data_IF_501832766524
#
_entry.id   IF_501832766524
#
_cell.length_a   1.000
_cell.length_b   1.000
_cell.length_c   1.000
_cell.angle_alpha   90.00
_cell.angle_beta   90.00
_cell.angle_gamma   90.00
#
_symmetry.space_group_name_H-M   'P 1'
#
loop_
_entity.id
_entity.type
_entity.pdbx_description
1 polymer ?
#
# COMPACT_ATOMS: atom_id res chain seq x y z
N UNK A 1 -60.49 22.13 -21.78
CA UNK A 1 -59.61 23.09 -21.83
C UNK A 1 -58.36 23.05 -20.93
N UNK A 2 -57.21 22.45 -21.20
CA UNK A 2 -55.46 22.25 -20.77
C UNK A 2 -55.98 22.65 -19.03
N UNK A 3 -55.27 22.02 -18.07
CA UNK A 3 -54.14 21.78 -17.95
C UNK A 3 -53.68 20.42 -16.69
N UNK A 4 -52.76 19.28 -17.08
CA UNK A 4 -51.53 19.02 -16.11
C UNK A 4 -50.54 18.02 -17.26
N UNK A 5 -49.78 18.84 -17.62
CA UNK A 5 -48.28 18.20 -17.47
C UNK A 5 -48.25 17.03 -16.50
N UNK A 6 -48.15 16.12 -16.92
CA UNK A 6 -47.82 14.78 -16.22
C UNK A 6 -46.04 14.32 -16.58
N UNK A 7 -45.33 14.46 -15.94
CA UNK A 7 -43.86 14.95 -15.65
C UNK A 7 -43.55 13.30 -16.53
N UNK A 8 -42.98 13.70 -17.96
CA UNK A 8 -41.92 12.75 -18.22
C UNK A 8 -40.67 12.71 -16.72
N UNK A 9 -41.22 11.20 -16.69
CA UNK A 9 -40.02 10.37 -15.11
C UNK A 9 -38.63 10.21 -16.56
N UNK A 10 -37.76 10.97 -16.59
CA UNK A 10 -36.60 10.53 -16.76
C UNK A 10 -36.03 9.35 -16.24
N UNK A 11 -35.15 8.61 -17.52
CA UNK A 11 -34.32 7.17 -16.85
C UNK A 11 -33.51 7.83 -15.90
N UNK A 12 -32.65 9.20 -16.04
CA UNK A 12 -31.82 9.43 -14.93
C UNK A 12 -32.17 9.66 -13.73
N UNK A 13 -32.95 9.27 -13.32
CA UNK A 13 -33.77 9.66 -11.51
C UNK A 13 -33.53 7.92 -11.55
N UNK A 14 -33.78 7.28 -12.00
CA UNK A 14 -33.80 5.48 -11.60
C UNK A 14 -32.13 5.06 -11.70
N UNK A 15 -31.46 5.30 -12.41
CA UNK A 15 -30.24 5.19 -12.38
C UNK A 15 -29.44 6.19 -11.21
N UNK A 16 -29.87 7.40 -10.53
CA UNK A 16 -29.76 8.26 -9.50
C UNK A 16 -30.23 7.30 -8.03
N UNK A 17 -31.28 6.89 -8.01
CA UNK A 17 -31.81 6.29 -7.06
C UNK A 17 -31.23 4.60 -6.81
N UNK A 18 -31.05 4.02 -7.96
CA UNK A 18 -30.41 2.64 -7.78
C UNK A 18 -28.53 2.90 -7.06
N UNK A 19 -28.02 3.90 -7.80
CA UNK A 19 -26.59 4.42 -7.17
C UNK A 19 -26.58 4.46 -5.82
N UNK A 20 -27.48 5.57 -5.80
CA UNK A 20 -27.73 5.45 -3.99
C UNK A 20 -27.86 4.35 -2.98
N UNK A 21 -28.72 4.07 -3.51
CA UNK A 21 -29.81 2.73 -2.61
C UNK A 21 -27.93 1.69 -2.78
N UNK A 22 -27.47 1.22 -3.53
CA UNK A 22 -26.45 0.67 -4.10
C UNK A 22 -25.41 1.26 -2.98
N UNK A 23 -24.73 2.97 -2.48
CA UNK A 23 -23.82 2.95 -1.91
C UNK A 23 -24.48 2.83 -0.40
N UNK A 24 -25.83 3.17 -0.16
CA UNK A 24 -26.43 2.75 1.13
C UNK A 24 -26.23 1.18 1.59
N UNK A 25 -26.49 0.26 0.53
CA UNK A 25 -26.10 -1.03 0.68
C UNK A 25 -24.92 -1.31 1.84
N UNK A 26 -24.02 -0.82 0.77
CA UNK A 26 -22.56 -1.32 0.73
C UNK A 26 -21.95 -0.23 2.08
N UNK A 27 -22.44 0.97 2.68
CA UNK A 27 -22.36 1.54 3.86
C UNK A 27 -23.24 0.74 4.94
N UNK A 28 -24.18 0.22 4.34
CA UNK A 28 -24.88 -0.62 6.03
C UNK A 28 -23.74 -2.32 5.48
N UNK A 29 -23.59 -2.38 4.98
CA UNK A 29 -22.61 -3.83 4.52
C UNK A 29 -21.12 -3.69 5.41
N UNK A 30 -20.66 -2.84 5.46
CA UNK A 30 -19.31 -2.12 5.94
C UNK A 30 -19.71 -1.79 7.85
N UNK A 31 -20.99 -1.44 7.79
CA UNK A 31 -20.88 -1.10 9.51
C UNK A 31 -21.25 -2.50 10.19
N UNK A 32 -22.45 -2.94 9.37
CA UNK A 32 -22.47 -4.81 10.18
C UNK A 32 -21.48 -5.44 10.92
N UNK A 33 -19.95 -5.22 10.32
CA UNK A 33 -18.71 -5.94 11.16
C UNK A 33 -18.02 -4.84 12.19
N UNK A 34 -18.43 -3.66 11.93
CA UNK A 34 -18.02 -2.37 13.08
C UNK A 34 -18.74 -2.73 14.61
N UNK A 35 -18.04 -2.70 15.70
CA UNK A 35 -18.55 -2.36 16.24
C UNK A 35 -18.95 -0.92 16.71
N UNK A 36 -20.55 -0.86 17.56
CA UNK A 36 -20.96 0.50 17.55
C UNK A 36 -20.42 1.45 18.20
N UNK A 37 -19.23 1.24 19.00
CA UNK A 37 -18.64 2.29 19.37
C UNK A 37 -17.40 3.02 18.66
N UNK A 38 -17.03 2.00 17.72
CA UNK A 38 -16.09 2.53 16.40
C UNK A 38 -16.79 3.14 14.68
N UNK A 39 -18.21 2.81 14.85
CA UNK A 39 -18.88 3.63 13.98
C UNK A 39 -18.65 5.33 13.39
N UNK A 40 -18.39 5.57 14.62
CA UNK A 40 -17.57 7.12 14.50
C UNK A 40 -16.22 6.86 13.60
N UNK A 41 -15.53 6.12 13.65
CA UNK A 41 -14.56 6.23 12.24
C UNK A 41 -14.55 5.47 11.35
N UNK A 42 -16.05 5.33 10.81
CA UNK A 42 -16.54 4.54 10.04
C UNK A 42 -15.32 4.76 8.28
N UNK A 43 -15.14 5.97 8.49
CA UNK A 43 -13.62 6.42 7.37
C UNK A 43 -13.00 5.57 7.28
N UNK A 44 -12.23 4.99 8.30
CA UNK A 44 -11.07 4.21 8.32
C UNK A 44 -11.68 2.76 7.93
N UNK A 45 -12.40 2.41 8.10
CA UNK A 45 -13.18 1.33 7.70
C UNK A 45 -13.68 0.91 5.76
N UNK A 46 -13.18 1.82 5.13
CA UNK A 46 -13.50 2.04 3.88
C UNK A 46 -12.52 1.17 3.34
N UNK A 47 -13.16 0.43 2.38
CA UNK A 47 -11.88 -0.85 1.29
C UNK A 47 -10.76 0.42 0.52
N UNK A 48 -10.86 1.22 0.47
CA UNK A 48 -9.96 2.21 -0.29
C UNK A 48 -10.09 3.86 0.39
N UNK A 49 -8.78 3.63 1.13
CA UNK A 49 -8.64 5.13 2.22
C UNK A 49 -8.17 5.70 0.51
N UNK A 50 -8.43 7.13 0.30
CA UNK A 50 -7.55 7.93 -0.33
C UNK A 50 -7.01 8.89 0.27
N UNK A 51 -5.87 7.98 1.37
CA UNK A 51 -4.65 9.00 1.88
C UNK A 51 -3.25 10.00 0.88
N UNK A 52 -3.73 9.49 -0.19
CA UNK A 52 -2.67 10.39 -1.53
C UNK A 52 -1.36 10.08 -0.94
N UNK A 53 -0.26 11.04 -1.16
CA UNK A 53 0.88 10.77 -0.42
C UNK A 53 1.41 11.36 0.67
N UNK A 54 1.76 10.61 1.80
CA UNK A 54 1.54 10.90 3.30
C UNK A 54 2.48 12.17 2.77
N UNK A 55 2.40 13.11 4.12
CA UNK A 55 3.89 14.16 4.43
C UNK A 55 4.78 13.53 4.93
N UNK A 56 5.82 13.67 4.74
CA UNK A 56 7.02 13.31 5.51
C UNK A 56 7.26 13.94 6.65
N UNK A 57 8.13 13.54 7.47
CA UNK A 57 7.64 13.55 9.22
C UNK A 57 9.14 12.81 9.68
N UNK A 58 9.27 13.30 10.92
CA UNK A 58 10.28 12.73 11.74
C UNK A 58 10.50 10.72 11.36
N UNK A 59 9.48 10.06 11.45
CA UNK A 59 9.25 8.67 11.13
C UNK A 59 9.30 8.20 9.59
N UNK A 60 10.23 9.08 8.86
CA UNK A 60 10.32 8.68 7.22
C UNK A 60 11.32 7.42 7.45
N UNK A 61 10.95 6.27 6.41
CA UNK A 61 11.72 5.33 6.92
C UNK A 61 13.19 5.76 5.94
N UNK A 62 14.03 5.52 6.39
CA UNK A 62 15.49 5.94 6.46
C UNK A 62 16.37 4.75 5.86
N UNK A 63 16.62 4.95 4.72
CA UNK A 63 17.87 3.57 4.23
C UNK A 63 19.12 3.70 4.60
N UNK A 64 19.87 3.65 5.38
CA UNK A 64 21.02 3.55 6.14
C UNK A 64 22.31 2.87 5.17
N UNK A 65 22.77 3.02 3.96
CA UNK A 65 23.76 2.54 4.21
C UNK A 65 25.29 2.52 4.73
N UNK A 66 25.44 1.15 4.83
CA UNK A 66 26.92 0.93 5.56
C UNK A 66 27.99 1.77 4.56
N UNK A 67 29.53 1.82 5.05
CA UNK A 67 30.22 2.48 4.93
C UNK A 67 30.82 1.98 3.36
N UNK A 68 31.28 2.49 2.32
CA UNK A 68 31.83 1.73 0.93
C UNK A 68 30.58 0.46 0.19
N UNK A 69 29.04 0.60 0.85
CA UNK A 69 28.30 0.19 0.03
C UNK A 69 27.39 0.99 -0.74
N UNK A 70 27.51 0.59 -2.15
CA UNK A 70 26.46 1.56 -2.95
C UNK A 70 25.89 0.61 -3.70
N UNK A 71 24.36 1.03 -3.83
CA UNK A 71 23.61 0.64 -4.62
C UNK A 71 23.83 0.15 -5.96
N UNK A 72 23.55 -0.89 -6.50
CA UNK A 72 23.96 -1.56 -7.38
C UNK A 72 22.85 -2.00 -8.18
N UNK A 73 23.20 -2.07 -9.80
CA UNK A 73 22.40 -2.02 -10.89
C UNK A 73 22.21 -3.27 -11.54
N UNK A 74 20.98 -4.03 -11.77
CA UNK A 74 20.98 -5.92 -11.77
C UNK A 74 20.24 -5.72 -13.68
N UNK A 75 20.16 -7.23 -13.24
CA UNK A 75 19.28 -8.02 -14.62
C UNK A 75 18.60 -7.64 -14.54
N UNK A 76 17.51 -7.19 -15.93
CA UNK A 76 16.06 -8.26 -15.30
C UNK A 76 16.21 -9.38 -15.21
N UNK A 77 14.48 -10.19 -14.78
CA UNK A 77 14.23 -11.50 -14.92
C UNK A 77 13.27 -11.10 -16.19
N UNK A 78 12.89 -12.26 -17.08
CA UNK A 78 11.91 -12.66 -17.38
C UNK A 78 10.49 -13.02 -16.59
N UNK A 79 9.60 -11.76 -17.56
CA UNK A 79 8.54 -12.21 -16.97
C UNK A 79 7.39 -12.97 -18.09
N UNK A 80 6.84 -13.11 -17.99
CA UNK A 80 5.46 -13.92 -19.15
C UNK A 80 4.71 -13.10 -19.22
N UNK A 81 3.62 -13.10 -19.94
CA UNK A 81 2.52 -12.19 -20.97
C UNK A 81 1.86 -11.94 -19.40
N UNK A 82 0.68 -12.50 -18.99
CA UNK A 82 -0.01 -12.49 -17.73
C UNK A 82 1.13 -11.50 -16.59
N UNK A 83 2.05 -11.73 -16.45
CA UNK A 83 2.87 -10.87 -15.36
C UNK A 83 3.56 -9.49 -16.03
N UNK A 84 3.67 -9.04 -16.95
CA UNK A 84 3.46 -7.77 -18.07
C UNK A 84 2.69 -7.21 -17.40
N UNK A 85 1.42 -7.83 -18.03
CA UNK A 85 0.14 -7.13 -17.88
C UNK A 85 -0.56 -6.42 -16.25
N UNK A 86 0.15 -8.02 -15.68
CA UNK A 86 -0.06 -7.30 -14.21
C UNK A 86 1.27 -5.73 -13.65
N UNK A 87 1.82 -5.92 -14.32
CA UNK A 87 3.21 -5.18 -13.98
C UNK A 87 2.83 -3.66 -14.32
N UNK A 88 1.93 -3.63 -15.71
CA UNK A 88 1.55 -2.38 -16.15
C UNK A 88 0.42 -1.79 -15.35
N UNK A 89 -0.47 -2.68 -15.11
CA UNK A 89 -2.05 -2.34 -14.38
C UNK A 89 -0.98 -1.98 -12.91
N UNK A 90 -0.09 -2.06 -12.33
CA UNK A 90 0.52 -2.23 -10.72
C UNK A 90 1.29 -0.94 -11.17
N UNK A 91 1.81 -0.23 -11.94
CA UNK A 91 2.69 0.77 -12.15
C UNK A 91 1.65 1.76 -12.55
N UNK A 92 0.49 1.94 -12.99
CA UNK A 92 -0.09 2.69 -13.72
C UNK A 92 -1.12 3.40 -11.98
N UNK A 93 -1.46 2.35 -11.67
CA UNK A 93 -1.86 2.26 -9.80
C UNK A 93 -0.91 2.94 -9.05
N UNK A 94 -0.01 2.52 -8.86
CA UNK A 94 0.98 3.13 -7.71
C UNK A 94 1.46 4.64 -8.52
N UNK A 95 1.23 4.71 -9.92
CA UNK A 95 1.64 6.22 -10.25
C UNK A 95 0.34 7.27 -10.34
N UNK A 96 -0.62 6.30 -10.21
CA UNK A 96 -2.01 7.64 -10.46
C UNK A 96 -2.00 7.59 -8.65
N UNK A 97 -1.51 7.16 -7.65
CA UNK A 97 -1.55 7.45 -6.48
C UNK A 97 -0.68 8.05 -5.92
N UNK A 98 0.61 8.73 -6.34
CA UNK A 98 1.67 8.92 -6.71
C UNK A 98 2.40 8.06 -5.62
N UNK A 99 3.10 7.35 -5.27
CA UNK A 99 3.11 5.94 -4.41
C UNK A 99 4.95 6.16 -5.19
N UNK A 100 4.96 6.00 -6.19
CA UNK A 100 6.13 5.85 -7.42
C UNK A 100 6.04 6.69 -8.10
N UNK A 101 7.27 7.09 -8.77
CA UNK A 101 7.88 8.20 -10.01
C UNK A 101 8.86 7.51 -10.39
N UNK A 102 8.82 8.31 -11.84
CA UNK A 102 9.84 7.55 -12.78
C UNK A 102 11.64 8.22 -12.24
N UNK A 103 12.23 7.45 -12.28
CA UNK A 103 13.49 7.49 -11.82
C UNK A 103 14.76 7.82 -13.05
N UNK A 104 15.96 8.20 -12.92
CA UNK A 104 17.20 8.38 -13.37
C UNK A 104 18.02 7.65 -12.99
N UNK A 105 18.13 7.06 -11.43
CA UNK A 105 18.71 6.79 -11.15
C UNK A 105 20.04 5.51 -11.61
N UNK A 106 21.05 5.58 -11.43
CA UNK A 106 22.55 4.83 -11.83
C UNK A 106 22.02 3.32 -10.95
N UNK A 107 20.95 3.02 -10.06
CA UNK A 107 20.53 1.53 -9.37
C UNK A 107 19.88 1.00 -9.95
N UNK A 108 19.21 -0.39 -9.84
CA UNK A 108 17.98 -0.67 -10.34
C UNK A 108 17.63 -1.87 -9.63
N UNK A 109 16.66 -2.31 -9.01
CA UNK A 109 16.76 -3.42 -8.70
C UNK A 109 15.39 -4.20 -9.53
N UNK A 110 15.34 -5.93 -9.82
CA UNK A 110 14.58 -6.59 -10.80
C UNK A 110 13.57 -6.69 -10.08
N UNK A 111 12.05 -6.80 -10.85
CA UNK A 111 11.06 -7.24 -10.22
C UNK A 111 10.59 -8.95 -10.44
N UNK A 112 9.92 -9.48 -9.63
CA UNK A 112 9.65 -10.58 -9.43
C UNK A 112 7.94 -10.75 -9.32
N UNK A 113 7.60 -11.85 -9.37
CA UNK A 113 5.98 -11.94 -9.25
C UNK A 113 5.86 -13.61 -7.97
N UNK A 114 5.28 -13.30 -6.98
CA UNK A 114 4.82 -14.54 -6.08
C UNK A 114 3.38 -14.73 -6.51
N UNK A 115 2.84 -15.92 -6.59
CA UNK A 115 1.48 -16.45 -6.89
C UNK A 115 1.06 -16.27 -4.90
N UNK A 116 -0.32 -15.11 -5.06
CA UNK A 116 -1.14 -15.31 -3.70
C UNK A 116 -2.11 -16.60 -4.00
N UNK A 117 -2.58 -17.50 -2.54
CA UNK A 117 -3.85 -18.09 -2.60
C UNK A 117 -4.77 -18.17 -3.68
N UNK A 118 -5.13 -16.92 -3.17
CA UNK A 118 -5.60 -15.88 -4.37
C UNK A 118 -6.33 -16.73 -6.39
N UNK A 119 -5.02 -17.38 -6.58
CA UNK A 119 -4.60 -17.05 -8.19
C UNK A 119 -3.69 -15.70 -8.68
N UNK A 120 -4.30 -14.75 -7.94
CA UNK A 120 -3.54 -12.70 -8.15
C UNK A 120 -1.93 -13.31 -7.97
N UNK A 121 -0.78 -12.13 -8.42
CA UNK A 121 0.03 -12.11 -8.68
C UNK A 121 0.68 -11.25 -7.56
N UNK A 122 1.36 -11.23 -6.78
CA UNK A 122 1.78 -10.47 -6.38
C UNK A 122 2.95 -9.44 -6.59
N UNK A 123 3.52 -8.55 -6.91
CA UNK A 123 4.55 -7.76 -7.17
C UNK A 123 5.67 -7.94 -6.15
N UNK A 124 6.96 -8.16 -6.51
CA UNK A 124 7.88 -8.04 -5.41
C UNK A 124 8.96 -7.88 -5.97
N UNK A 125 10.05 -6.51 -5.24
CA UNK A 125 11.11 -6.02 -5.66
C UNK A 125 12.45 -6.61 -5.05
N UNK A 126 12.97 -6.98 -5.66
CA UNK A 126 14.08 -8.02 -5.27
C UNK A 126 15.03 -7.02 -4.40
N UNK A 127 15.25 -6.71 -3.49
CA UNK A 127 16.31 -5.87 -2.98
C UNK A 127 16.98 -6.36 -1.98
N UNK A 128 17.57 -7.69 -2.12
CA UNK A 128 18.31 -8.88 -1.60
C UNK A 128 19.80 -8.37 -1.49
N UNK A 129 19.89 -7.52 -2.71
CA UNK A 129 21.24 -7.09 -2.88
C UNK A 129 21.52 -5.77 -2.12
N UNK A 130 20.63 -5.15 -2.25
CA UNK A 130 20.56 -3.74 -1.15
C UNK A 130 20.35 -4.01 0.72
N UNK A 131 19.66 -5.06 0.38
CA UNK A 131 19.16 -5.40 2.09
C UNK A 131 20.39 -5.94 2.69
N UNK A 132 21.42 -6.30 1.82
CA UNK A 132 22.79 -6.45 2.56
C UNK A 132 24.04 -5.66 2.97
N UNK A 133 23.58 -4.31 2.29
CA UNK A 133 24.39 -2.96 2.59
C UNK A 133 23.36 -2.01 3.00
N UNK A 134 22.14 -2.15 3.63
CA UNK A 134 21.95 -1.27 4.87
C UNK A 134 22.36 -1.97 5.71
N UNK A 135 22.61 -1.14 6.85
CA UNK A 135 22.58 -0.57 7.94
C UNK A 135 21.87 -1.43 9.09
N UNK A 136 21.65 -2.99 9.51
CA UNK A 136 20.58 -3.49 10.13
C UNK A 136 20.53 -2.61 11.53
N UNK A 137 18.98 -2.34 11.82
CA UNK A 137 18.48 -2.01 12.96
C UNK A 137 18.17 -3.06 14.05
N UNK A 138 18.90 -3.08 14.66
CA UNK A 138 18.63 -4.41 15.64
C UNK A 138 18.30 -3.39 17.10
N UNK A 139 17.07 -2.65 16.89
CA UNK A 139 16.46 -2.32 17.80
C UNK A 139 15.45 -3.64 18.29
N UNK A 140 15.67 -3.21 20.18
CA UNK A 140 14.62 -4.84 20.91
C UNK A 140 13.21 -4.72 20.59
N UNK A 141 12.60 -6.19 19.65
CA UNK A 141 11.39 -5.87 20.07
C UNK A 141 10.89 -6.77 20.96
N UNK A 142 9.74 -6.20 21.62
CA UNK A 142 9.20 -6.80 22.81
C UNK A 142 8.79 -8.58 22.71
N UNK A 143 9.12 -9.00 23.96
CA UNK A 143 9.13 -10.41 23.63
C UNK A 143 7.87 -11.14 23.67
N UNK A 144 7.16 -12.01 23.24
CA UNK A 144 6.08 -12.64 23.04
C UNK A 144 5.54 -13.17 24.30
N UNK A 145 6.04 -13.39 25.68
CA UNK A 145 6.02 -13.49 26.77
C UNK A 145 5.61 -12.27 27.75
N UNK A 146 6.77 -11.47 27.41
CA UNK A 146 5.91 -9.95 28.07
C UNK A 146 5.15 -9.64 27.67
N UNK A 147 4.30 -9.73 26.04
CA UNK A 147 3.34 -9.05 25.53
C UNK A 147 2.00 -9.80 26.12
N UNK A 148 1.74 -11.03 26.18
CA UNK A 148 1.06 -12.15 27.13
C UNK A 148 0.75 -11.77 28.51
N UNK A 149 2.20 -11.57 29.31
CA UNK A 149 2.14 -11.13 30.62
C UNK A 149 0.75 -9.87 30.83
N UNK A 150 1.10 -9.48 30.09
CA UNK A 150 0.62 -7.48 30.37
C UNK A 150 -1.13 -7.79 29.98
N UNK A 151 -0.74 -8.65 28.80
CA UNK A 151 -2.19 -9.31 28.54
C UNK A 151 -3.04 -10.13 29.50
N UNK A 152 -2.12 -10.61 30.55
CA UNK A 152 -3.00 -11.64 31.05
C UNK A 152 -4.13 -10.82 32.02
N UNK A 153 -5.01 -11.72 32.40
CA UNK A 153 -6.25 -11.10 33.36
C UNK A 153 -7.23 -10.46 32.92
N UNK A 154 -7.14 -10.30 31.21
CA UNK A 154 -7.95 -9.20 30.36
C UNK A 154 -9.09 -9.44 30.01
N UNK A 155 -10.15 -9.66 29.87
CA UNK A 155 -11.34 -10.03 29.22
C UNK A 155 -12.20 -9.93 27.98
N UNK A 156 -11.71 -8.37 27.36
CA UNK A 156 -11.80 -8.67 26.41
C UNK A 156 -10.43 -8.10 25.79
N UNK A 157 -10.55 -8.15 24.38
CA UNK A 157 -9.58 -7.81 23.36
C UNK A 157 -9.98 -7.20 22.02
N UNK A 158 -9.33 -5.67 21.55
CA UNK A 158 -9.50 -5.73 20.25
C UNK A 158 -8.52 -5.83 19.41
N UNK A 159 -8.12 -5.95 18.19
CA UNK A 159 -7.36 -6.74 17.10
C UNK A 159 -7.52 -5.17 16.61
N UNK A 160 -6.72 -4.54 15.71
CA UNK A 160 -6.55 -3.49 15.13
C UNK A 160 -5.74 -3.66 13.55
N UNK A 161 -6.15 -4.23 12.13
CA UNK A 161 -4.85 -4.65 11.78
C UNK A 161 -4.98 -2.92 10.40
N UNK A 162 -3.87 -2.24 10.07
CA UNK A 162 -3.93 -1.32 9.13
C UNK A 162 -3.42 -1.89 7.75
N UNK A 163 -4.51 -1.68 7.10
CA UNK A 163 -4.73 -1.92 5.92
C UNK A 163 -3.76 -1.08 4.90
N UNK A 164 -2.28 -2.03 4.20
CA UNK A 164 -1.68 -0.90 3.31
C UNK A 164 -0.27 -0.43 4.10
N UNK A 165 -0.31 -0.47 5.90
CA UNK A 165 0.32 0.45 6.16
C UNK A 165 1.59 0.76 6.07
N UNK A 166 2.37 0.00 4.98
CA UNK A 166 3.87 0.48 4.93
C UNK A 166 3.88 1.81 3.61
N UNK A 167 2.41 1.91 3.18
CA UNK A 167 2.54 2.62 2.16
C UNK A 167 1.68 3.73 3.11
N UNK A 168 1.77 4.27 3.96
CA UNK A 168 1.30 5.53 5.10
C UNK A 168 2.86 5.95 5.43
N UNK A 169 3.95 5.21 5.25
CA UNK A 169 4.98 5.49 5.74
C UNK A 169 5.67 6.02 4.12
N UNK A 170 6.68 7.30 4.57
CA UNK A 170 7.40 7.73 3.64
C UNK A 170 8.53 7.51 3.43
N UNK A 171 9.37 7.27 2.19
CA UNK A 171 10.74 7.15 2.48
C UNK A 171 11.39 8.86 2.52
N UNK A 172 12.79 8.57 3.26
CA UNK A 172 13.21 10.19 3.89
C UNK A 172 14.09 10.45 2.59
N UNK A 173 13.05 11.59 2.30
CA UNK A 173 13.82 12.50 1.60
C UNK A 173 15.38 12.48 1.19
N UNK A 174 15.88 11.88 0.26
CA UNK A 174 16.77 11.60 -0.46
C UNK A 174 17.47 10.19 -0.23
N UNK A 175 16.47 9.56 -0.24
CA UNK A 175 17.02 7.82 -0.25
C UNK A 175 16.43 7.74 -0.68
N UNK A 176 15.27 7.96 -1.91
CA UNK A 176 14.05 7.73 -2.72
C UNK A 176 14.70 6.90 -3.83
N UNK A 177 15.83 7.13 -3.84
CA UNK A 177 16.52 6.66 -5.47
C UNK A 177 16.99 5.63 -4.93
N UNK A 178 16.94 5.07 -3.86
CA UNK A 178 18.20 3.93 -3.81
C UNK A 178 16.54 2.49 -3.29
N UNK A 179 15.24 3.13 -3.62
CA UNK A 179 14.53 1.88 -3.44
C UNK A 179 14.13 2.14 -5.45
N UNK A 180 14.71 2.28 -6.37
CA UNK A 180 14.65 1.73 -7.76
C UNK A 180 14.49 1.01 -8.05
N UNK A 181 13.36 0.58 -8.88
CA UNK A 181 13.36 -1.01 -9.51
C UNK A 181 12.91 -0.83 -10.80
N UNK A 182 13.61 -1.79 -11.55
CA UNK A 182 13.32 -1.48 -13.17
C UNK A 182 12.67 -2.52 -13.46
N UNK A 183 12.29 -2.06 -14.72
CA UNK A 183 10.86 -2.68 -15.46
C UNK A 183 11.52 -2.67 -16.96
N UNK A 184 10.39 -3.07 -18.03
CA UNK A 184 10.78 -3.49 -19.10
C UNK A 184 10.22 -2.24 -19.76
N UNK A 185 9.48 -1.17 -19.22
CA UNK A 185 9.05 -0.12 -19.27
C UNK A 185 9.54 1.46 -18.57
N UNK A 186 10.50 1.24 -17.93
CA UNK A 186 11.22 2.45 -17.80
C UNK A 186 12.01 2.01 -15.69
N UNK A 187 12.54 2.81 -15.32
CA UNK A 187 12.97 2.69 -13.94
C UNK A 187 12.08 3.61 -13.03
N UNK A 188 11.51 3.32 -11.84
CA UNK A 188 10.62 4.11 -10.85
C UNK A 188 10.86 3.72 -9.60
N UNK A 189 11.20 4.50 -8.84
CA UNK A 189 11.28 5.06 -7.65
C UNK A 189 10.07 4.69 -6.29
N UNK A 190 10.36 4.35 -5.58
CA UNK A 190 8.96 4.19 -4.33
C UNK A 190 9.49 5.87 -3.30
N UNK A 191 8.20 6.54 -3.76
CA UNK A 191 8.14 7.52 -2.40
C UNK A 191 7.48 7.22 -1.02
N UNK A 192 6.78 6.23 -0.77
CA UNK A 192 6.51 5.61 0.36
C UNK A 192 7.00 3.82 0.42
N UNK A 193 7.23 3.59 1.74
CA UNK A 193 7.91 2.69 2.41
C UNK A 193 7.40 1.28 1.55
N UNK A 194 8.52 0.45 0.49
CA UNK A 194 7.85 -0.69 -0.14
C UNK A 194 8.15 -1.59 0.85
N UNK A 195 7.65 -2.92 0.16
CA UNK A 195 8.00 -4.14 0.81
C UNK A 195 9.04 -4.90 0.48
N UNK A 196 9.74 -5.34 1.67
CA UNK A 196 10.85 -6.36 1.05
C UNK A 196 12.12 -5.48 1.25
N UNK A 197 12.24 -4.22 1.81
CA UNK A 197 13.17 -3.51 2.41
C UNK A 197 13.86 -4.43 4.04
N UNK A 198 15.12 -4.31 4.01
CA UNK A 198 15.27 -4.11 5.66
C UNK A 198 14.95 -3.15 6.64
N UNK A 199 14.71 -3.07 7.59
CA UNK A 199 14.43 -2.22 9.08
C UNK A 199 12.90 -1.88 8.57
N UNK A 200 12.22 -1.97 7.18
CA UNK A 200 10.43 -1.43 7.23
C UNK A 200 9.91 -1.80 8.44
N UNK A 201 10.10 -3.60 8.93
CA UNK A 201 9.26 -3.54 10.57
C UNK A 201 9.59 -3.07 12.13
N UNK A 202 10.84 -2.59 11.88
CA UNK A 202 11.48 -1.91 12.40
C UNK A 202 10.55 -0.05 13.08
N UNK A 203 10.66 -0.03 11.56
CA UNK A 203 10.28 1.51 11.07
C UNK A 203 8.87 1.64 11.42
N UNK A 204 7.94 0.44 11.09
CA UNK A 204 6.64 0.96 11.69
C UNK A 204 6.42 0.33 12.61
#
# INVERSE_FOLDING_TARGET
>A
MNNQQKAQWNKESDTWYEYVRAEYLKEEEQLKNIPDEYRIYNKLFKETLETGLPEHNQWDHEISIIKGGEPAFHKLYNLTEPQLQTLCEYIDDMLAKGYIRLSTSSAGYPVIFVPKKNGKLRLVVDYRQLNKIIRKDRTPLPLITELRDRLWGKRWFTALDLKGAYNLIRIKEGDEWKTVFRTKFGLYEYLVMPFGLTNTPVTF
#
